data_IF_861324039252
#
_entry.id   IF_861324039252
#
_cell.length_a   1.000
_cell.length_b   1.000
_cell.length_c   1.000
_cell.angle_alpha   90.00
_cell.angle_beta   90.00
_cell.angle_gamma   90.00
#
_symmetry.space_group_name_H-M   'P 1'
#
loop_
_entity.id
_entity.type
_entity.pdbx_description
1 polymer ?
#
# COMPACT_ATOMS: atom_id res chain seq x y z
N UNK A 1 -2.53 15.11 -37.74
CA UNK A 1 -3.32 14.59 -36.37
C UNK A 1 -3.71 13.40 -36.90
N UNK A 2 -2.13 12.43 -36.84
CA UNK A 2 -2.86 10.93 -36.95
C UNK A 2 -4.21 10.24 -35.72
N UNK A 3 -5.04 9.93 -36.65
CA UNK A 3 -5.72 8.94 -35.83
C UNK A 3 -5.08 7.48 -35.25
N UNK A 4 -4.64 8.14 -34.32
CA UNK A 4 -4.06 6.42 -33.23
C UNK A 4 -5.69 5.97 -34.06
N UNK A 5 -5.60 4.68 -34.50
CA UNK A 5 -6.54 3.41 -34.36
C UNK A 5 -6.72 2.79 -33.38
N UNK A 6 -7.56 3.23 -32.52
CA UNK A 6 -7.51 2.28 -30.96
C UNK A 6 -7.68 0.75 -31.42
N UNK A 7 -6.11 -0.16 -31.72
CA UNK A 7 -6.24 -1.19 -31.73
C UNK A 7 -6.43 -1.87 -30.46
N UNK A 8 -7.48 -2.36 -30.63
CA UNK A 8 -7.46 -3.89 -29.60
C UNK A 8 -6.85 -5.21 -29.79
N UNK A 9 -6.00 -5.09 -28.92
CA UNK A 9 -4.87 -6.69 -28.94
C UNK A 9 -5.22 -7.77 -28.08
N UNK A 10 -5.80 -8.46 -28.77
CA UNK A 10 -5.78 -10.14 -27.49
C UNK A 10 -4.44 -10.49 -27.28
N UNK A 11 -4.46 -10.51 -26.13
CA UNK A 11 -2.85 -11.38 -25.33
C UNK A 11 -2.95 -12.12 -24.33
N UNK A 12 -1.58 -12.75 -24.05
CA UNK A 12 -1.44 -13.78 -22.24
C UNK A 12 -0.83 -13.11 -21.71
N UNK A 13 -1.13 -12.79 -20.42
CA UNK A 13 -0.65 -12.44 -19.16
C UNK A 13 0.33 -12.82 -18.76
N UNK A 14 2.07 -13.19 -19.14
CA UNK A 14 2.99 -13.05 -19.14
C UNK A 14 3.15 -13.11 -17.25
N UNK A 15 3.27 -11.83 -16.60
CA UNK A 15 3.48 -11.88 -15.27
C UNK A 15 3.18 -10.29 -14.98
N UNK A 16 2.77 -9.88 -13.65
CA UNK A 16 3.01 -8.33 -13.22
C UNK A 16 4.19 -7.77 -12.50
N UNK A 17 4.84 -7.02 -13.11
CA UNK A 17 6.15 -6.38 -12.72
C UNK A 17 5.93 -5.39 -11.46
N UNK A 18 5.09 -4.44 -11.61
CA UNK A 18 4.35 -4.00 -10.08
C UNK A 18 3.13 -3.48 -9.91
N UNK A 19 2.52 -2.82 -9.13
CA UNK A 19 0.90 -2.27 -9.21
C UNK A 19 0.29 -1.63 -10.39
N UNK A 20 0.80 -0.95 -11.30
CA UNK A 20 0.51 -0.74 -13.02
C UNK A 20 1.42 -1.32 -13.93
N UNK A 21 1.91 -1.84 -13.66
CA UNK A 21 3.03 -2.88 -14.73
C UNK A 21 2.81 -4.10 -15.30
N UNK A 22 2.28 -4.03 -16.03
CA UNK A 22 1.98 -6.12 -16.56
C UNK A 22 3.52 -6.13 -17.72
N UNK A 23 3.54 -7.58 -18.07
CA UNK A 23 3.70 -8.64 -19.52
C UNK A 23 3.09 -9.41 -20.05
N UNK A 24 2.89 -9.18 -21.11
CA UNK A 24 2.12 -9.91 -21.97
C UNK A 24 2.62 -10.46 -23.39
N UNK A 25 2.02 -11.04 -24.02
CA UNK A 25 2.88 -11.89 -25.00
C UNK A 25 1.40 -11.77 -26.18
N UNK A 26 1.08 -11.47 -27.17
CA UNK A 26 -0.19 -11.30 -28.13
C UNK A 26 0.25 -12.72 -28.92
N UNK A 27 -0.83 -13.14 -29.78
CA UNK A 27 -0.99 -14.25 -30.98
C UNK A 27 -0.01 -14.24 -31.52
N UNK A 28 0.72 -13.10 -31.59
CA UNK A 28 1.67 -12.90 -32.63
C UNK A 28 2.91 -13.64 -32.10
N UNK A 29 3.22 -13.83 -30.84
CA UNK A 29 4.04 -14.35 -29.92
C UNK A 29 5.12 -13.09 -29.40
N UNK A 30 4.59 -11.80 -29.92
CA UNK A 30 5.56 -10.83 -29.08
C UNK A 30 5.17 -10.66 -28.09
N UNK A 31 6.36 -10.13 -27.04
CA UNK A 31 6.34 -9.85 -25.93
C UNK A 31 6.36 -8.43 -25.95
N UNK A 32 5.23 -7.62 -25.01
CA UNK A 32 5.24 -5.90 -24.85
C UNK A 32 5.40 -6.06 -23.15
N UNK A 33 5.70 -4.99 -22.33
CA UNK A 33 5.21 -4.47 -21.26
C UNK A 33 4.24 -3.49 -21.53
N UNK A 34 3.56 -3.48 -20.31
CA UNK A 34 1.84 -2.80 -20.65
C UNK A 34 2.25 -1.71 -19.24
N UNK A 35 2.04 -0.50 -19.66
CA UNK A 35 2.01 0.34 -18.58
C UNK A 35 0.29 0.40 -18.11
N UNK A 36 0.01 0.65 -17.32
CA UNK A 36 -1.85 0.97 -16.90
C UNK A 36 -1.88 2.25 -17.79
N UNK A 37 -3.06 2.60 -18.30
CA UNK A 37 -3.50 4.16 -18.46
C UNK A 37 -4.27 4.40 -17.82
N UNK A 38 -4.20 5.64 -17.48
CA UNK A 38 -4.81 6.76 -16.73
C UNK A 38 -5.33 6.55 -15.05
N UNK A 39 -4.40 5.49 -14.58
CA UNK A 39 -4.14 5.60 -12.96
C UNK A 39 -2.76 5.92 -12.56
N UNK A 40 -2.67 6.20 -11.10
CA UNK A 40 -1.24 6.46 -10.80
C UNK A 40 -1.04 5.74 -9.48
N UNK A 41 0.24 4.96 -9.26
CA UNK A 41 -0.09 4.30 -7.83
C UNK A 41 1.06 5.36 -7.12
N UNK A 42 1.19 6.13 -6.11
CA UNK A 42 1.91 7.46 -5.79
C UNK A 42 3.09 6.28 -5.04
N UNK A 43 4.33 7.06 -5.93
CA UNK A 43 5.71 6.68 -4.55
C UNK A 43 5.72 6.58 -3.42
N UNK A 44 4.99 7.59 -2.72
CA UNK A 44 4.67 7.54 -1.32
C UNK A 44 3.71 6.52 -1.15
N UNK A 45 3.36 5.32 -1.34
CA UNK A 45 2.21 4.38 -1.39
C UNK A 45 3.07 3.24 -2.10
N UNK A 46 4.52 3.17 -2.16
CA UNK A 46 4.93 1.97 -2.44
C UNK A 46 5.34 1.45 -1.09
N UNK A 47 5.02 1.83 0.56
CA UNK A 47 4.89 1.11 1.43
C UNK A 47 3.81 1.47 1.97
N UNK A 48 3.22 0.40 2.51
CA UNK A 48 3.05 -0.72 2.66
C UNK A 48 1.62 -0.44 1.56
N UNK A 49 1.29 0.20 0.72
CA UNK A 49 -0.01 0.27 -0.61
C UNK A 49 0.12 -0.16 -1.60
N UNK A 50 1.53 0.32 -2.54
CA UNK A 50 1.99 -0.37 -3.46
C UNK A 50 2.18 -2.24 -3.77
N UNK A 51 2.59 -2.48 -2.67
CA UNK A 51 2.47 -4.11 -2.33
C UNK A 51 1.11 -4.86 -2.36
N UNK A 52 0.14 -3.56 -1.78
CA UNK A 52 -1.03 -3.92 -1.83
C UNK A 52 -1.96 -3.85 -3.47
N UNK A 53 -1.82 -3.04 -4.18
CA UNK A 53 -2.26 -3.09 -5.70
C UNK A 53 -1.36 -3.80 -6.45
N UNK A 54 0.21 -4.46 -6.31
CA UNK A 54 0.57 -5.38 -7.00
C UNK A 54 0.00 -6.72 -6.56
N UNK A 55 -0.23 -7.17 -5.15
CA UNK A 55 -0.97 -8.08 -4.97
C UNK A 55 -2.58 -8.29 -5.49
N UNK A 56 -3.03 -6.97 -5.50
CA UNK A 56 -4.62 -7.04 -5.89
C UNK A 56 -4.02 -7.29 -7.63
N UNK A 57 -3.32 -6.59 -8.50
CA UNK A 57 -2.98 -6.90 -10.12
C UNK A 57 -2.75 -8.47 -10.00
N UNK A 58 -2.00 -8.90 -9.44
CA UNK A 58 -1.90 -10.89 -9.45
C UNK A 58 -2.81 -11.26 -8.97
N UNK A 59 -3.89 -10.73 -8.71
CA UNK A 59 -5.63 -11.69 -8.13
C UNK A 59 -6.16 -11.12 -9.40
N UNK A 60 -6.24 -10.33 -10.02
CA UNK A 60 -7.06 -10.00 -11.22
C UNK A 60 -6.63 -10.69 -12.67
N UNK A 61 -5.13 -10.61 -12.86
CA UNK A 61 -4.67 -11.19 -13.58
C UNK A 61 -3.35 -12.20 -13.53
N UNK A 62 -3.72 -13.22 -13.03
CA UNK A 62 -2.57 -14.32 -12.55
C UNK A 62 -2.00 -14.56 -13.77
N UNK A 63 -0.40 -15.28 -13.99
CA UNK A 63 0.01 -15.58 -15.11
C UNK A 63 -0.82 -16.18 -16.39
N UNK A 64 -1.05 -16.93 -17.31
CA UNK A 64 -1.65 -17.68 -18.33
C UNK A 64 -2.98 -16.07 -18.49
N UNK A 65 -3.67 -15.56 -18.13
CA UNK A 65 -4.92 -15.04 -17.79
C UNK A 65 -4.70 -14.21 -19.69
N UNK A 66 -6.06 -14.41 -20.06
CA UNK A 66 -6.46 -14.19 -21.47
C UNK A 66 -6.66 -12.48 -21.35
N UNK A 67 -6.18 -11.56 -22.03
CA UNK A 67 -6.71 -10.21 -21.71
C UNK A 67 -7.00 -9.48 -23.11
N UNK A 68 -7.33 -8.54 -23.10
CA UNK A 68 -7.66 -7.53 -24.19
C UNK A 68 -7.40 -6.09 -23.85
N UNK A 69 -6.54 -5.78 -24.72
CA UNK A 69 -5.64 -4.66 -24.38
C UNK A 69 -6.18 -3.31 -25.45
N UNK A 70 -6.53 -2.44 -24.70
CA UNK A 70 -6.70 -1.25 -25.75
C UNK A 70 -5.94 -0.48 -25.83
N UNK A 71 -5.05 -0.20 -26.87
CA UNK A 71 -3.36 0.62 -26.96
C UNK A 71 -3.71 1.90 -26.88
N UNK A 72 -3.06 2.75 -26.33
CA UNK A 72 -3.39 3.90 -26.76
C UNK A 72 -2.48 4.81 -27.03
N UNK A 73 -0.43 4.76 -26.66
CA UNK A 73 0.02 4.98 -26.77
C UNK A 73 1.22 4.32 -26.58
N UNK A 74 2.79 5.07 -26.80
CA UNK A 74 3.75 4.18 -25.72
C UNK A 74 4.34 5.32 -24.88
N UNK A 75 4.98 5.14 -23.73
CA UNK A 75 5.97 6.04 -23.37
C UNK A 75 7.27 6.18 -23.53
N UNK A 76 8.17 7.02 -23.28
CA UNK A 76 9.61 7.14 -23.55
C UNK A 76 10.72 6.61 -23.24
N UNK A 77 9.97 5.17 -22.70
CA UNK A 77 10.73 4.28 -22.37
C UNK A 77 10.29 2.62 -23.13
N UNK A 78 9.74 3.34 -24.05
CA UNK A 78 9.30 2.20 -24.89
C UNK A 78 7.65 1.19 -24.65
N UNK A 79 7.57 1.86 -23.42
CA UNK A 79 6.66 0.98 -22.75
C UNK A 79 5.21 1.20 -23.28
N UNK A 80 4.20 0.14 -23.47
CA UNK A 80 2.34 0.19 -24.17
C UNK A 80 1.92 1.10 -23.02
N UNK A 81 1.39 2.10 -23.07
CA UNK A 81 0.59 2.57 -21.98
C UNK A 81 -1.05 2.45 -22.37
N UNK A 82 -1.37 1.43 -21.30
CA UNK A 82 -3.05 0.39 -22.46
C UNK A 82 -3.97 0.44 -20.87
N UNK A 83 -5.19 0.42 -21.71
CA UNK A 83 -6.02 -0.03 -21.29
C UNK A 83 -6.35 -1.58 -20.89
N UNK A 84 -6.40 -2.13 -19.67
CA UNK A 84 -6.33 -3.96 -20.18
C UNK A 84 -7.60 -4.26 -19.26
N UNK A 85 -8.31 -5.35 -20.00
CA UNK A 85 -9.46 -5.74 -19.92
C UNK A 85 -9.47 -7.17 -19.78
N UNK A 86 -9.96 -7.45 -18.48
CA UNK A 86 -10.31 -9.28 -18.41
C UNK A 86 -12.11 -9.77 -17.86
N UNK A 87 -12.05 -10.53 -18.63
CA UNK A 87 -13.62 -10.69 -18.63
C UNK A 87 -14.48 -9.43 -18.95
N UNK A 88 -14.39 -8.90 -19.96
CA UNK A 88 -15.22 -7.49 -20.68
C UNK A 88 -14.87 -6.19 -19.04
N UNK A 89 -14.47 -6.42 -18.46
CA UNK A 89 -13.83 -5.41 -17.53
C UNK A 89 -12.58 -4.65 -17.16
N UNK A 90 -12.95 -3.48 -17.34
CA UNK A 90 -11.23 -2.80 -17.20
C UNK A 90 -10.95 -2.69 -15.63
N UNK A 91 -9.30 -3.50 -16.12
CA UNK A 91 -8.98 -3.82 -14.63
C UNK A 91 -8.04 -2.10 -14.04
N UNK A 92 -7.88 -1.33 -15.02
CA UNK A 92 -7.47 -0.22 -14.51
C UNK A 92 -8.68 0.78 -13.67
N UNK A 93 -9.69 0.76 -13.73
CA UNK A 93 -10.70 0.98 -13.31
C UNK A 93 -11.25 -0.01 -12.01
N UNK A 94 -11.18 -0.71 -12.30
CA UNK A 94 -11.29 -1.86 -11.06
C UNK A 94 -10.06 -1.43 -9.71
N UNK A 95 -9.33 -1.25 -10.04
CA UNK A 95 -7.98 -1.03 -9.28
C UNK A 95 -8.78 0.66 -8.58
N UNK A 96 -9.20 1.53 -9.34
CA UNK A 96 -9.61 2.90 -8.52
C UNK A 96 -10.25 2.84 -7.94
N UNK A 97 -11.88 1.60 -8.29
CA UNK A 97 -12.78 1.37 -7.67
C UNK A 97 -12.64 0.29 -6.20
N UNK A 98 -11.29 -0.13 -6.07
CA UNK A 98 -10.99 -0.66 -4.72
C UNK A 98 -9.98 0.13 -4.09
N UNK A 99 -9.61 1.37 -4.59
CA UNK A 99 -8.69 2.21 -3.77
C UNK A 99 -7.57 1.77 -3.92
N UNK A 100 -6.93 0.75 -4.74
CA UNK A 100 -5.77 0.53 -5.16
C UNK A 100 -4.78 1.19 -6.28
N UNK A 101 -5.74 2.45 -6.64
CA UNK A 101 -4.81 3.49 -8.00
C UNK A 101 -5.66 4.64 -7.53
N UNK A 102 -4.97 5.57 -8.07
CA UNK A 102 -5.76 7.12 -7.58
C UNK A 102 -5.74 7.06 -9.43
N UNK A 103 -7.01 8.12 -10.01
CA UNK A 103 -6.70 9.02 -11.30
C UNK A 103 -5.54 9.65 -11.43
N UNK A 104 -5.26 9.24 -12.40
CA UNK A 104 -4.15 10.30 -13.37
C UNK A 104 -4.97 11.36 -14.23
N UNK A 105 -4.87 12.75 -13.47
CA UNK A 105 -5.99 13.31 -13.96
C UNK A 105 -4.74 13.83 -15.42
N UNK A 106 -3.54 13.86 -15.56
CA UNK A 106 -3.16 14.48 -16.81
C UNK A 106 -3.35 13.82 -18.05
N UNK A 107 -3.18 12.07 -17.13
CA UNK A 107 -3.29 11.22 -18.88
C UNK A 107 -4.78 10.77 -19.26
N UNK A 108 -5.30 11.31 -18.15
CA UNK A 108 -7.30 10.37 -17.97
C UNK A 108 -8.00 11.31 -19.36
N UNK A 109 -7.36 11.96 -20.28
CA UNK A 109 -7.72 11.85 -21.55
C UNK A 109 -7.81 10.48 -22.35
N UNK A 110 -7.24 10.00 -22.12
CA UNK A 110 -6.41 8.60 -23.35
C UNK A 110 -7.75 7.34 -22.48
N UNK A 111 -8.54 7.85 -21.46
CA UNK A 111 -9.76 6.67 -21.15
C UNK A 111 -11.02 7.66 -21.21
N UNK A 112 -11.01 8.42 -22.34
CA UNK A 112 -12.41 9.12 -22.28
C UNK A 112 -13.86 8.28 -22.19
N UNK A 113 -13.58 7.42 -23.00
CA UNK A 113 -14.86 6.69 -22.88
C UNK A 113 -15.44 6.31 -21.54
N UNK A 114 -14.60 5.76 -20.42
CA UNK A 114 -14.39 5.44 -19.25
C UNK A 114 -14.14 6.67 -18.41
N UNK A 115 -14.29 7.78 -18.55
CA UNK A 115 -13.90 9.10 -17.87
C UNK A 115 -14.54 9.18 -16.63
N UNK A 116 -15.89 9.22 -17.10
CA UNK A 116 -17.02 9.39 -15.70
C UNK A 116 -16.92 8.59 -14.71
N UNK A 117 -16.68 6.77 -14.73
CA UNK A 117 -16.77 6.02 -14.47
C UNK A 117 -15.52 6.03 -13.83
N UNK A 118 -14.27 6.53 -14.14
CA UNK A 118 -13.24 6.42 -13.10
C UNK A 118 -13.54 7.84 -12.13
N UNK A 119 -13.82 8.59 -12.46
CA UNK A 119 -13.85 9.93 -11.29
C UNK A 119 -15.25 9.18 -10.54
N UNK A 120 -16.58 8.83 -10.57
CA UNK A 120 -17.06 8.10 -9.82
C UNK A 120 -16.17 6.94 -8.64
N UNK A 121 -16.02 6.22 -9.63
CA UNK A 121 -15.09 5.03 -8.79
C UNK A 121 -14.20 5.85 -7.80
N UNK A 122 -13.44 6.94 -7.94
CA UNK A 122 -12.34 7.27 -7.27
C UNK A 122 -13.39 8.20 -5.52
N UNK A 123 -13.87 8.74 -5.89
CA UNK A 123 -15.12 9.78 -5.40
C UNK A 123 -15.53 8.50 -4.58
N UNK A 124 -16.38 7.11 -5.15
CA UNK A 124 -16.74 6.17 -4.06
C UNK A 124 -16.04 5.37 -3.14
N UNK A 125 -14.71 5.05 -3.85
CA UNK A 125 -13.82 4.62 -3.03
C UNK A 125 -12.70 5.46 -1.76
N UNK A 126 -13.32 6.41 -1.84
CA UNK A 126 -12.76 7.87 -0.82
C UNK A 126 -13.49 7.63 0.00
N UNK A 127 -14.93 7.51 -0.08
CA UNK A 127 -16.27 7.72 0.66
C UNK A 127 -16.10 6.72 1.49
N UNK A 128 -15.80 5.67 0.98
CA UNK A 128 -15.55 4.30 1.47
C UNK A 128 -14.58 4.05 1.94
N UNK A 129 -13.34 5.20 2.01
CA UNK A 129 -12.09 4.29 2.53
C UNK A 129 -11.32 3.49 2.30
N UNK A 130 -11.43 3.33 0.97
CA UNK A 130 -10.55 2.07 0.82
C UNK A 130 -9.21 1.91 0.16
N UNK A 131 -8.49 1.17 0.11
CA UNK A 131 -7.54 0.83 0.00
C UNK A 131 -6.14 2.52 0.50
N UNK A 132 -5.95 2.82 -0.49
CA UNK A 132 -5.04 4.46 -0.52
C UNK A 132 -5.65 5.17 0.21
N UNK A 133 -6.92 5.28 0.36
CA UNK A 133 -8.08 6.36 0.94
C UNK A 133 -8.15 6.01 2.59
N UNK A 134 -7.90 4.48 2.73
CA UNK A 134 -7.98 4.57 4.39
C UNK A 134 -7.13 5.64 4.70
N UNK A 135 -7.45 6.80 5.66
CA UNK A 135 -7.43 7.81 6.20
C UNK A 135 -6.83 6.43 7.66
N UNK A 136 -5.36 6.58 7.67
CA UNK A 136 -4.86 6.29 8.77
C UNK A 136 -5.41 7.01 10.14
N UNK A 137 -6.26 6.90 11.13
CA UNK A 137 -7.10 7.70 12.04
C UNK A 137 -5.66 8.28 12.61
N UNK A 138 -5.31 9.44 12.32
CA UNK A 138 -4.48 10.41 13.16
C UNK A 138 -4.87 10.68 14.76
N UNK A 139 -4.24 10.37 16.08
CA UNK A 139 -3.88 10.42 17.28
C UNK A 139 -3.63 11.34 17.79
N UNK A 140 -3.85 12.82 18.50
CA UNK A 140 -3.28 13.82 19.13
C UNK A 140 -3.17 12.87 20.62
N UNK A 141 -2.05 12.61 21.13
CA UNK A 141 -2.12 11.74 22.23
C UNK A 141 -0.85 12.49 23.13
N UNK A 142 -0.80 13.01 24.08
CA UNK A 142 -0.40 13.59 25.35
C UNK A 142 -0.10 12.43 26.33
N UNK A 143 0.94 12.64 27.08
CA UNK A 143 1.87 11.95 27.85
C UNK A 143 3.43 12.08 28.57
N UNK A 144 4.03 10.72 29.08
CA UNK A 144 5.80 10.95 29.45
C UNK A 144 6.09 9.62 28.61
N UNK A 145 6.72 10.48 28.21
CA UNK A 145 7.41 9.13 26.54
C UNK A 145 8.51 8.36 27.60
N UNK A 146 8.48 7.32 27.53
CA UNK A 146 9.10 6.22 28.28
C UNK A 146 10.29 5.47 27.32
N UNK A 147 11.35 5.11 27.35
CA UNK A 147 12.34 4.20 26.23
C UNK A 147 12.39 2.97 27.86
N UNK A 148 12.68 1.93 27.33
CA UNK A 148 13.20 0.83 27.37
C UNK A 148 14.22 0.04 26.84
N UNK A 149 15.67 -0.17 27.14
CA UNK A 149 16.63 -0.79 26.60
C UNK A 149 15.88 -2.42 26.05
N UNK A 150 15.79 -2.89 24.44
CA UNK A 150 15.33 -3.95 24.27
C UNK A 150 15.62 -4.91 25.17
N UNK A 151 15.61 -6.16 25.84
CA UNK A 151 16.05 -7.46 26.49
C UNK A 151 16.84 -8.14 25.05
N UNK A 152 17.77 -9.24 25.81
CA UNK A 152 18.63 -9.76 24.99
C UNK A 152 17.55 -10.77 23.95
N UNK A 153 18.32 -10.62 22.59
CA UNK A 153 17.50 -12.00 22.01
C UNK A 153 17.36 -12.95 22.19
N UNK A 154 16.05 -13.32 21.46
CA UNK A 154 15.09 -14.46 21.77
C UNK A 154 14.49 -14.11 23.14
N UNK A 155 13.73 -13.10 23.91
CA UNK A 155 12.82 -12.33 24.75
C UNK A 155 11.50 -12.54 23.80
N UNK A 156 10.23 -12.50 23.95
CA UNK A 156 9.09 -12.45 23.46
C UNK A 156 8.93 -10.70 23.33
N UNK A 157 9.06 -10.19 24.11
CA UNK A 157 9.47 -8.35 24.21
C UNK A 157 10.11 -7.75 23.06
N UNK A 158 11.75 -8.71 22.96
CA UNK A 158 12.27 -8.59 21.64
C UNK A 158 12.15 -8.79 19.88
N UNK A 159 11.37 -9.98 20.27
CA UNK A 159 10.32 -10.53 19.34
C UNK A 159 9.32 -8.98 18.88
N UNK A 160 8.49 -9.10 20.04
CA UNK A 160 7.47 -7.60 19.34
C UNK A 160 7.98 -6.19 19.43
N UNK A 161 9.27 -6.30 19.80
CA UNK A 161 9.74 -4.70 19.23
C UNK A 161 9.60 -3.47 20.43
N UNK A 162 8.65 -3.74 21.55
CA UNK A 162 8.40 -2.81 22.67
C UNK A 162 9.36 -2.49 23.29
N UNK A 163 9.78 -1.45 22.69
CA UNK A 163 11.04 -0.26 23.58
C UNK A 163 10.78 0.92 23.81
N UNK A 164 9.47 1.48 23.09
CA UNK A 164 8.81 3.18 23.69
C UNK A 164 7.67 3.06 23.83
N UNK A 165 7.19 3.86 24.88
CA UNK A 165 5.64 3.55 25.39
C UNK A 165 5.38 4.89 25.94
N UNK A 166 4.00 5.57 25.70
CA UNK A 166 3.62 6.47 26.11
C UNK A 166 3.13 6.41 27.35
N UNK A 167 3.37 6.93 28.93
CA UNK A 167 2.19 7.47 29.56
C UNK A 167 1.60 7.79 29.96
N UNK A 168 -0.01 7.63 29.70
CA UNK A 168 -1.24 8.36 29.86
C UNK A 168 -2.21 8.65 30.73
N UNK A 169 -2.68 10.05 31.32
CA UNK A 169 -3.72 9.38 32.15
C UNK A 169 -4.87 9.54 31.52
N UNK A 170 -5.01 8.39 30.25
CA UNK A 170 -6.34 8.19 29.91
C UNK A 170 -6.93 6.69 30.79
N UNK A 171 -8.35 6.77 30.89
CA UNK A 171 -8.74 5.66 31.39
C UNK A 171 -8.70 4.44 30.33
N UNK A 172 -8.13 3.69 31.14
CA UNK A 172 -8.21 2.39 30.31
C UNK A 172 -7.23 2.18 29.01
N UNK A 173 -6.38 3.14 29.18
CA UNK A 173 -4.94 3.16 27.86
C UNK A 173 -4.00 4.45 28.89
N UNK A 174 -3.45 3.50 29.87
CA UNK A 174 -2.52 4.37 30.78
C UNK A 174 -1.19 3.79 30.17
N UNK A 175 -0.68 3.08 29.39
CA UNK A 175 0.67 2.60 28.77
C UNK A 175 0.17 2.06 26.98
N UNK A 176 0.74 2.92 26.38
CA UNK A 176 0.73 2.90 24.76
C UNK A 176 2.21 2.40 23.97
N UNK A 177 2.27 1.63 23.19
CA UNK A 177 3.54 1.38 22.45
C UNK A 177 3.58 2.14 21.65
N UNK A 178 4.54 2.81 21.64
CA UNK A 178 4.70 3.51 20.58
C UNK A 178 5.98 2.91 19.02
N UNK A 179 5.56 2.98 18.02
CA UNK A 179 6.65 2.91 17.02
C UNK A 179 7.48 4.29 16.39
N UNK A 180 8.80 4.30 16.17
CA UNK A 180 9.66 4.82 15.23
C UNK A 180 9.03 5.36 13.83
N UNK A 181 8.90 5.81 13.03
CA UNK A 181 8.68 6.55 11.99
C UNK A 181 9.63 6.81 10.98
N UNK A 182 9.72 7.06 9.59
CA UNK A 182 10.30 7.74 8.83
C UNK A 182 10.43 9.61 9.17
N UNK A 183 9.40 9.68 9.84
CA UNK A 183 9.18 11.51 10.04
C UNK A 183 10.25 11.50 11.46
N UNK A 184 9.91 10.58 12.47
CA UNK A 184 10.59 10.22 13.72
C UNK A 184 10.95 9.41 14.08
N UNK A 185 12.44 9.40 14.12
CA UNK A 185 13.48 8.43 14.49
C UNK A 185 13.58 7.72 15.43
N UNK A 186 14.31 6.42 16.11
CA UNK A 186 14.35 6.24 16.62
C UNK A 186 15.02 7.25 17.98
N UNK A 187 16.32 7.59 17.31
CA UNK A 187 17.25 8.36 18.14
C UNK A 187 16.20 9.64 18.59
N UNK A 188 15.36 9.88 17.63
CA UNK A 188 14.66 11.29 18.03
C UNK A 188 13.55 10.74 19.13
N UNK A 189 13.05 9.38 19.23
CA UNK A 189 12.15 8.87 20.25
C UNK A 189 13.02 9.12 21.65
N UNK A 190 13.73 8.62 21.39
CA UNK A 190 15.06 8.62 22.36
C UNK A 190 15.45 9.39 23.34
N UNK A 191 15.67 10.64 22.37
CA UNK A 191 15.95 11.98 23.06
C UNK A 191 14.83 12.47 23.77
N UNK A 192 13.58 12.06 23.76
CA UNK A 192 12.39 12.53 24.69
C UNK A 192 12.47 11.38 25.76
N UNK A 193 12.83 10.87 25.98
CA UNK A 193 12.74 9.48 26.76
C UNK A 193 12.66 10.37 28.56
N UNK A 194 11.59 10.09 29.47
CA UNK A 194 11.18 10.66 30.62
C UNK A 194 10.75 12.53 30.68
N UNK A 195 10.41 12.60 29.13
CA UNK A 195 9.54 14.04 28.97
C UNK A 195 8.53 13.86 28.74
N UNK A 196 7.37 14.68 29.02
CA UNK A 196 6.40 15.11 28.82
C UNK A 196 6.10 15.45 26.97
N UNK A 197 5.29 15.16 26.61
CA UNK A 197 5.54 15.50 24.45
C UNK A 197 3.92 15.06 24.57
N UNK A 198 3.44 15.71 23.32
CA UNK A 198 2.36 15.81 22.51
C UNK A 198 2.79 15.15 21.50
N UNK A 199 2.30 14.15 20.97
CA UNK A 199 2.95 13.83 19.68
C UNK A 199 1.56 13.06 18.43
N UNK A 200 1.64 13.13 17.36
CA UNK A 200 0.85 12.72 16.21
C UNK A 200 0.81 11.41 15.87
N UNK A 201 0.02 10.42 16.17
CA UNK A 201 0.51 9.31 16.05
C UNK A 201 -0.57 8.49 14.81
N UNK A 202 -0.57 7.37 14.31
CA UNK A 202 -1.66 6.95 13.55
C UNK A 202 -1.10 5.41 14.27
N UNK A 203 -2.37 4.49 14.49
CA UNK A 203 -2.44 2.73 15.22
C UNK A 203 -2.28 2.17 13.95
N UNK A 204 -0.87 0.97 13.89
CA UNK A 204 -0.68 0.28 13.22
C UNK A 204 -1.03 -1.19 14.24
N UNK A 205 -2.04 -2.09 13.27
CA UNK A 205 -1.77 -3.16 13.51
C UNK A 205 -1.50 -4.39 13.44
N UNK A 206 -1.11 -4.98 14.19
CA UNK A 206 0.03 -6.27 14.40
C UNK A 206 -0.29 -7.56 13.13
N UNK A 207 0.82 -7.54 12.95
CA UNK A 207 0.73 -8.43 11.63
C UNK A 207 1.55 -10.10 12.06
N UNK A 208 0.89 -10.96 11.92
CA UNK A 208 1.69 -12.39 11.67
C UNK A 208 2.26 -13.47 10.67
N UNK A 209 3.63 -13.11 10.79
CA UNK A 209 4.39 -13.86 10.05
C UNK A 209 4.07 -15.38 9.72
N UNK A 210 4.28 -15.56 8.92
CA UNK A 210 4.38 -17.11 8.30
C UNK A 210 5.39 -18.42 9.00
N UNK A 211 4.65 -19.05 9.94
CA UNK A 211 5.47 -20.01 10.84
C UNK A 211 6.64 -20.82 9.28
N UNK A 212 6.43 -20.86 8.53
CA UNK A 212 7.04 -21.80 7.28
C UNK A 212 8.08 -20.91 6.86
N UNK A 213 8.08 -19.72 7.09
CA UNK A 213 9.27 -19.14 6.39
C UNK A 213 10.14 -18.21 7.52
N UNK A 214 10.45 -17.78 8.36
CA UNK A 214 11.31 -17.20 9.65
C UNK A 214 10.54 -17.98 10.98
N UNK A 215 11.60 -18.31 11.73
CA UNK A 215 11.03 -18.74 13.30
C UNK A 215 11.18 -17.72 14.29
N UNK A 216 10.00 -18.29 15.08
CA UNK A 216 9.40 -16.77 15.67
C UNK A 216 8.90 -17.36 16.94
N UNK A 217 8.78 -16.71 17.98
CA UNK A 217 7.93 -17.47 19.03
C UNK A 217 6.58 -17.78 18.65
N UNK A 218 5.93 -18.93 19.25
CA UNK A 218 4.58 -19.44 18.91
C UNK A 218 3.35 -18.85 20.23
N UNK A 219 2.17 -18.47 19.99
CA UNK A 219 1.16 -18.40 20.93
C UNK A 219 0.75 -19.83 21.06
N UNK A 220 -0.72 -19.89 21.97
CA UNK A 220 -1.30 -21.53 22.67
C UNK A 220 -1.41 -22.42 21.21
N UNK A 221 -2.36 -21.87 20.29
CA UNK A 221 -2.54 -22.29 18.96
C UNK A 221 -1.31 -22.82 18.42
N UNK A 222 0.28 -22.67 18.63
CA UNK A 222 1.30 -22.97 17.24
C UNK A 222 1.34 -22.18 16.57
N UNK A 223 0.98 -20.43 16.05
CA UNK A 223 0.60 -20.01 15.15
C UNK A 223 2.13 -18.45 15.99
N UNK A 224 2.73 -18.13 14.60
CA UNK A 224 4.03 -17.03 15.18
C UNK A 224 2.92 -16.03 16.01
N UNK A 225 3.61 -15.33 17.02
CA UNK A 225 2.42 -14.43 17.76
C UNK A 225 2.23 -13.19 16.97
N UNK A 226 1.65 -12.21 16.92
CA UNK A 226 1.58 -11.01 16.33
C UNK A 226 2.81 -10.22 16.74
N UNK A 227 3.24 -9.66 15.50
CA UNK A 227 4.50 -8.26 15.73
C UNK A 227 4.33 -6.84 15.57
N UNK A 228 4.81 -5.79 15.55
CA UNK A 228 4.71 -4.41 15.02
C UNK A 228 3.68 -3.76 15.22
N UNK A 229 2.40 -3.99 16.01
CA UNK A 229 1.42 -3.20 16.59
C UNK A 229 2.05 -2.01 17.43
N UNK A 230 1.12 -0.92 17.45
CA UNK A 230 1.16 0.14 18.15
C UNK A 230 1.26 1.32 17.10
N UNK A 231 1.46 2.62 18.22
CA UNK A 231 1.21 4.31 17.60
C UNK A 231 2.18 4.54 16.85
N UNK A 232 2.41 4.76 15.74
CA UNK A 232 3.40 5.04 14.55
C UNK A 232 3.34 6.25 15.20
N UNK A 233 4.72 7.01 15.37
CA UNK A 233 4.54 8.49 15.80
C UNK A 233 5.04 9.03 14.52
N UNK A 234 4.26 10.34 14.47
CA UNK A 234 4.17 11.09 12.58
C UNK A 234 4.93 12.32 13.61
N UNK A 235 4.76 13.04 14.32
CA UNK A 235 5.17 14.05 14.92
C UNK A 235 5.33 14.16 16.51
N UNK A 236 6.42 14.60 17.10
CA UNK A 236 6.96 14.71 18.58
C UNK A 236 6.94 16.13 19.01
N UNK A 237 6.54 16.68 19.96
CA UNK A 237 6.84 18.13 20.56
C UNK A 237 7.31 17.89 21.95
N UNK A 238 7.85 18.57 22.34
CA UNK A 238 8.16 18.34 24.27
C UNK A 238 7.16 19.57 24.54
N UNK A 239 6.19 19.23 25.94
CA UNK A 239 5.14 19.83 26.79
C UNK A 239 6.17 20.60 28.03
#
# INVERSE_FOLDING_TARGET
MELLELILVLATVLGVADGGTIRVKDNAGQTTTVRLACINIPEAAKQPYGLAATQRLKQLLPSGSPVVIRSIEKDENGRTVDEVFVDNRSVNLRLVEEGNALIDRKSLHNCNENKTQFLIAEANAKNKRLGLWQQSKTHTLRGKLIYEEIPPVRSSRAYRGDEFFLITNLPNQSRLVLRPSRKVSRAQLQSFHNQQVEITTVYVEATRPSSNQVACPVDTDGQCMPQGNGYQVLSIVAK
#
